data_IF_728253075363
#
_entry.id   IF_728253075363
#
_cell.length_a   1.000
_cell.length_b   1.000
_cell.length_c   1.000
_cell.angle_alpha   90.00
_cell.angle_beta   90.00
_cell.angle_gamma   90.00
#
_symmetry.space_group_name_H-M   'P 1'
#
loop_
_entity.id
_entity.type
_entity.pdbx_description
1 polymer ?
#
# COMPACT_ATOMS: atom_id res chain seq x y z
N UNK A 1 -19.21 -2.30 -2.68
CA UNK A 1 -18.45 -3.74 -1.92
C UNK A 1 -17.33 -3.58 -1.64
N UNK A 2 -17.08 -4.70 -0.40
CA UNK A 2 -15.82 -4.71 0.37
C UNK A 2 -14.60 -5.26 -0.49
N UNK A 3 -13.78 -4.62 -0.87
CA UNK A 3 -12.87 -5.46 -1.72
C UNK A 3 -12.05 -6.34 -0.98
N UNK A 4 -11.27 -5.45 0.08
CA UNK A 4 -10.48 -5.77 0.67
C UNK A 4 -10.99 -6.28 2.33
N UNK A 5 -10.59 -7.23 3.67
CA UNK A 5 -11.55 -7.25 4.55
C UNK A 5 -9.97 -8.11 5.42
N UNK A 6 -10.32 -7.50 6.63
CA UNK A 6 -9.05 -8.26 8.04
C UNK A 6 -10.66 -8.23 9.00
N UNK A 7 -10.64 -9.54 9.12
CA UNK A 7 -12.07 -10.44 10.75
C UNK A 7 -11.22 -10.75 11.70
N UNK A 8 -11.29 -10.20 12.96
CA UNK A 8 -10.71 -10.70 13.98
C UNK A 8 -8.62 -10.96 13.77
N UNK A 9 -8.47 -9.82 13.40
CA UNK A 9 -6.65 -9.84 12.89
C UNK A 9 -6.08 -9.97 14.01
N UNK A 10 -5.14 -10.62 14.44
CA UNK A 10 -4.45 -11.03 15.44
C UNK A 10 -3.21 -11.07 14.95
N UNK A 11 -1.69 -10.58 15.31
CA UNK A 11 -0.89 -10.56 14.80
C UNK A 11 0.41 -10.74 16.36
N UNK A 12 1.05 -11.78 16.62
CA UNK A 12 2.21 -11.94 17.72
C UNK A 12 3.14 -12.20 16.93
N UNK A 13 4.50 -11.81 17.59
CA UNK A 13 5.69 -11.66 17.32
C UNK A 13 6.68 -12.49 18.06
N UNK A 14 7.40 -13.38 17.96
CA UNK A 14 8.22 -14.02 19.64
C UNK A 14 7.50 -14.98 19.57
N UNK A 15 8.13 -15.56 21.12
CA UNK A 15 7.30 -16.67 22.03
C UNK A 15 7.78 -16.37 23.36
N UNK A 16 7.21 -16.91 24.33
CA UNK A 16 7.45 -16.78 25.79
C UNK A 16 7.46 -15.30 26.34
N UNK A 17 8.02 -15.09 27.16
CA UNK A 17 7.59 -14.27 27.84
C UNK A 17 8.46 -12.64 27.13
N UNK A 18 9.32 -12.74 25.59
CA UNK A 18 9.10 -12.34 24.59
C UNK A 18 8.51 -11.42 24.18
N UNK A 19 7.27 -12.31 23.70
CA UNK A 19 6.41 -12.43 22.66
C UNK A 19 5.93 -10.73 22.80
N UNK A 20 5.58 -10.09 21.35
CA UNK A 20 4.53 -8.80 21.15
C UNK A 20 3.91 -9.06 20.75
N UNK A 21 2.24 -8.93 21.37
CA UNK A 21 1.12 -8.78 20.30
C UNK A 21 1.11 -7.32 19.32
N UNK A 22 1.22 -7.52 18.58
CA UNK A 22 1.32 -6.28 17.58
C UNK A 22 -0.23 -6.03 16.75
N UNK A 23 -1.19 -7.21 17.12
CA UNK A 23 -2.37 -6.71 16.82
C UNK A 23 -3.28 -7.81 17.51
N UNK A 24 -4.38 -7.16 18.34
CA UNK A 24 -5.08 -8.18 19.11
C UNK A 24 -6.90 -7.99 18.57
N UNK A 25 -7.18 -8.73 17.62
CA UNK A 25 -8.40 -8.78 17.23
C UNK A 25 -9.56 -7.60 16.34
N UNK A 26 -8.97 -7.42 15.32
CA UNK A 26 -9.08 -6.12 14.67
C UNK A 26 -9.12 -6.44 13.39
N UNK A 27 -10.78 -5.53 13.37
CA UNK A 27 -11.70 -5.74 12.11
C UNK A 27 -11.38 -4.92 11.41
N UNK A 28 -11.43 -4.69 10.11
CA UNK A 28 -11.12 -3.48 8.89
C UNK A 28 -11.79 -3.86 7.53
N UNK A 29 -12.57 -3.26 7.31
CA UNK A 29 -13.35 -3.43 5.85
C UNK A 29 -12.58 -2.28 4.60
N UNK A 30 -12.14 -2.64 3.56
CA UNK A 30 -11.50 -1.80 2.79
C UNK A 30 -12.69 -1.88 1.24
N UNK A 31 -13.47 -0.50 0.71
CA UNK A 31 -14.35 -0.61 -0.28
C UNK A 31 -13.68 -0.03 -1.63
N UNK A 32 -14.32 -0.51 -2.67
CA UNK A 32 -14.56 -0.24 -4.13
C UNK A 32 -14.33 1.49 -4.05
N UNK A 33 -13.42 2.22 -4.56
CA UNK A 33 -13.62 3.87 -4.71
C UNK A 33 -13.43 4.60 -3.12
N UNK A 34 -12.96 4.15 -2.32
CA UNK A 34 -13.21 4.49 -0.50
C UNK A 34 -11.56 4.47 -0.39
N UNK A 35 -11.49 5.61 0.26
CA UNK A 35 -10.27 5.79 0.77
C UNK A 35 -10.70 5.53 2.35
N UNK A 36 -9.55 4.39 3.10
CA UNK A 36 -9.67 3.99 4.72
C UNK A 36 -8.15 4.86 4.65
N UNK A 37 -8.13 5.49 6.13
CA UNK A 37 -6.98 5.78 6.83
C UNK A 37 -6.85 5.22 8.25
N UNK A 38 -5.84 4.70 8.55
CA UNK A 38 -5.37 3.86 9.41
C UNK A 38 -4.56 4.79 10.11
N UNK A 39 -4.77 5.65 11.08
CA UNK A 39 -3.92 6.64 12.06
C UNK A 39 -3.77 5.78 14.08
N UNK A 40 -3.02 6.20 14.35
CA UNK A 40 -2.23 5.69 15.92
C UNK A 40 -0.98 6.52 15.76
N UNK A 41 -0.73 6.67 17.19
CA UNK A 41 0.91 6.42 17.45
C UNK A 41 2.08 5.50 16.70
N UNK A 42 3.42 5.98 16.94
CA UNK A 42 4.10 5.03 16.09
C UNK A 42 4.39 3.73 17.49
N UNK A 43 4.21 2.60 16.73
CA UNK A 43 4.30 0.98 17.38
C UNK A 43 2.76 0.89 17.46
N UNK A 44 1.80 1.60 17.53
CA UNK A 44 0.21 1.11 17.16
C UNK A 44 0.56 -0.02 16.29
N UNK A 45 0.75 -0.71 15.34
CA UNK A 45 0.44 -1.82 14.45
C UNK A 45 0.09 -1.32 13.68
N UNK A 46 0.46 -0.22 12.51
CA UNK A 46 -0.05 -0.09 11.50
C UNK A 46 0.34 -0.62 10.25
N UNK A 47 1.53 -0.47 10.21
CA UNK A 47 2.40 -1.34 9.69
C UNK A 47 2.66 -3.03 9.68
N UNK A 48 2.32 -3.36 10.54
CA UNK A 48 1.79 -4.48 10.89
C UNK A 48 0.20 -5.24 10.24
N UNK A 49 -0.72 -4.58 10.01
CA UNK A 49 -1.86 -4.44 9.48
C UNK A 49 -2.26 -4.14 8.35
N UNK A 50 -1.22 -3.45 7.77
CA UNK A 50 -1.13 -3.08 5.90
C UNK A 50 -0.71 -4.45 5.98
N UNK A 51 0.58 -5.13 6.32
CA UNK A 51 1.45 -6.28 5.96
C UNK A 51 0.77 -7.14 5.74
N UNK A 52 -0.06 -7.68 7.12
CA UNK A 52 -1.08 -8.73 6.83
C UNK A 52 -2.37 -8.26 5.83
N UNK A 53 -2.80 -7.49 5.59
CA UNK A 53 -3.89 -6.73 4.73
C UNK A 53 -3.17 -7.37 2.89
N UNK A 54 -1.89 -6.89 2.73
CA UNK A 54 -0.94 -7.64 1.50
C UNK A 54 -0.76 -8.87 1.52
N UNK A 55 -1.11 -9.48 2.11
CA UNK A 55 -0.22 -10.71 2.17
C UNK A 55 1.03 -10.89 2.47
N UNK A 56 1.59 -9.56 3.44
CA UNK A 56 3.13 -9.79 3.04
C UNK A 56 4.01 -10.41 4.42
N UNK A 57 2.51 -10.45 5.40
CA UNK A 57 2.76 -11.21 6.87
C UNK A 57 1.23 -12.16 7.05
N UNK A 58 1.41 -13.30 8.19
CA UNK A 58 0.37 -14.01 7.92
C UNK A 58 -0.11 -13.92 9.60
N UNK A 59 -1.94 -13.86 9.22
CA UNK A 59 -1.92 -13.33 11.10
C UNK A 59 -1.79 -14.61 12.13
N UNK A 60 -1.73 -14.51 12.74
CA UNK A 60 -1.54 -15.53 14.46
C UNK A 60 -2.70 -15.76 14.21
N UNK A 61 -4.37 -14.88 14.19
CA UNK A 61 -5.15 -15.37 14.23
C UNK A 61 -6.19 -14.44 13.57
N UNK A 62 -7.41 -14.91 13.27
CA UNK A 62 -8.13 -14.05 12.04
C UNK A 62 -7.87 -14.32 10.95
N UNK A 63 -8.30 -13.50 9.82
CA UNK A 63 -8.04 -14.02 8.40
C UNK A 63 -8.56 -13.00 7.61
N UNK A 64 -7.88 -12.70 6.25
CA UNK A 64 -7.80 -11.48 5.54
C UNK A 64 -8.28 -12.24 4.06
N UNK A 65 -9.13 -11.46 3.41
CA UNK A 65 -9.71 -11.78 2.69
C UNK A 65 -10.03 -10.91 1.48
N UNK A 66 -9.77 -11.25 0.41
CA UNK A 66 -9.58 -10.16 -0.92
C UNK A 66 -10.49 -10.81 -2.22
N UNK A 67 -11.69 -9.75 -2.07
CA UNK A 67 -13.02 -10.39 -2.63
C UNK A 67 -13.79 -11.67 -1.81
N UNK A 68 -13.17 -12.82 -2.58
CA UNK A 68 -13.91 -13.90 -2.13
C UNK A 68 -12.68 -15.01 -1.93
N UNK A 69 -11.02 -14.49 -2.13
CA UNK A 69 -10.30 -15.41 -1.58
C UNK A 69 -9.92 -15.02 -0.16
N UNK A 70 -9.80 -16.43 0.83
CA UNK A 70 -8.96 -16.38 1.98
C UNK A 70 -7.18 -16.29 1.71
N UNK A 71 -6.87 -14.80 1.66
CA UNK A 71 -5.15 -14.75 1.47
C UNK A 71 -4.55 -15.22 2.46
N UNK A 72 -4.79 -15.41 3.86
CA UNK A 72 -4.74 -16.02 5.17
C UNK A 72 -4.09 -17.41 4.91
N UNK A 73 -4.97 -18.14 4.29
CA UNK A 73 -5.23 -19.81 3.56
C UNK A 73 -4.12 -20.06 2.32
N UNK A 74 -3.80 -19.06 1.68
CA UNK A 74 -3.52 -19.37 0.06
C UNK A 74 -2.51 -20.03 0.11
N UNK A 75 -1.34 -20.59 -0.57
CA UNK A 75 -0.67 -21.17 -0.89
C UNK A 75 0.63 -19.43 -1.25
N UNK A 76 2.41 -19.99 -0.71
CA UNK A 76 3.12 -18.90 -1.45
C UNK A 76 2.83 -18.81 -2.80
N UNK A 77 2.67 -19.68 -3.74
CA UNK A 77 2.77 -19.51 -5.40
C UNK A 77 1.49 -18.56 -5.33
N UNK A 78 0.11 -19.13 -4.91
CA UNK A 78 -0.91 -18.76 -4.79
C UNK A 78 -0.97 -16.69 -3.92
N UNK A 79 -0.41 -17.12 -3.07
CA UNK A 79 -0.88 -15.84 -2.49
C UNK A 79 0.68 -14.14 -3.04
N UNK A 80 1.71 -14.91 -3.84
CA UNK A 80 2.56 -14.00 -4.58
C UNK A 80 1.63 -13.72 -6.32
N UNK A 81 0.65 -14.62 -6.73
CA UNK A 81 -0.09 -14.47 -7.63
C UNK A 81 -1.14 -12.91 -7.22
N UNK A 82 -2.31 -13.23 -6.27
CA UNK A 82 -2.85 -12.26 -5.64
C UNK A 82 -1.62 -11.07 -5.63
N UNK A 83 -1.10 -10.82 -5.18
CA UNK A 83 0.30 -9.60 -4.81
C UNK A 83 -0.07 -9.12 -6.29
N UNK A 84 0.94 -9.72 -6.71
CA UNK A 84 1.08 -9.52 -8.35
C UNK A 84 0.09 -8.59 -8.93
N UNK A 85 -1.12 -9.35 -9.18
CA UNK A 85 -2.08 -9.19 -10.14
C UNK A 85 -3.11 -8.37 -9.40
N UNK A 86 -2.97 -7.91 -8.57
CA UNK A 86 -4.44 -7.33 -7.45
C UNK A 86 -4.06 -6.20 -6.58
N UNK A 87 -2.71 -6.46 -5.80
CA UNK A 87 -2.53 -5.73 -4.48
C UNK A 87 -1.02 -4.43 -5.58
N UNK A 88 -1.15 -3.35 -5.28
CA UNK A 88 -0.27 -2.68 -5.19
C UNK A 88 0.10 -2.26 -3.61
N UNK A 89 1.80 -1.87 -3.21
CA UNK A 89 1.98 -1.68 -1.75
C UNK A 89 2.98 -0.42 -2.13
N UNK A 90 2.90 0.23 -1.20
CA UNK A 90 3.94 1.81 -1.40
C UNK A 90 4.21 1.70 0.11
N UNK A 91 5.88 1.50 0.52
CA UNK A 91 6.72 1.40 1.19
C UNK A 91 7.10 2.24 1.83
N UNK A 92 6.97 2.36 3.13
CA UNK A 92 7.54 3.59 4.22
C UNK A 92 8.85 3.51 3.79
N UNK A 93 10.07 3.04 3.06
CA UNK A 93 11.34 2.40 2.89
C UNK A 93 11.22 2.93 1.28
N UNK A 94 10.55 2.97 1.22
CA UNK A 94 10.66 2.83 -0.61
C UNK A 94 9.91 1.25 -1.64
N UNK A 95 11.10 0.62 -0.77
CA UNK A 95 11.56 -0.52 -1.07
C UNK A 95 11.83 -0.84 -2.66
N UNK A 96 12.87 0.10 -3.72
CA UNK A 96 13.18 0.04 -4.83
C UNK A 96 14.78 -1.04 -4.44
N UNK A 97 14.25 -1.58 -5.86
CA UNK A 97 15.66 -2.52 -6.30
C UNK A 97 16.36 -1.65 -6.99
N UNK A 98 18.32 -1.50 -5.70
CA UNK A 98 18.70 -0.61 -6.15
C UNK A 98 19.96 -0.68 -7.52
N UNK A 99 19.71 -1.79 -8.11
CA UNK A 99 20.62 -1.45 -9.57
C UNK A 99 19.81 -1.41 -10.36
N UNK A 100 18.52 -0.94 -10.16
CA UNK A 100 17.31 -0.87 -11.19
C UNK A 100 17.48 0.06 -11.40
N UNK A 101 17.19 1.55 -12.70
CA UNK A 101 16.19 2.59 -12.73
C UNK A 101 15.25 2.96 -12.45
N UNK A 102 14.76 3.95 -12.21
CA UNK A 102 13.34 4.56 -11.68
C UNK A 102 12.13 3.81 -12.69
N UNK A 103 12.44 3.84 -14.06
CA UNK A 103 11.56 3.31 -15.11
C UNK A 103 11.86 1.71 -14.71
N UNK A 104 12.83 0.94 -14.79
CA UNK A 104 12.75 -0.61 -14.39
C UNK A 104 12.24 -0.64 -13.11
N UNK A 105 12.11 0.04 -11.91
CA UNK A 105 11.70 -0.19 -10.97
C UNK A 105 9.96 -0.09 -10.76
N UNK A 106 9.74 0.95 -11.72
CA UNK A 106 8.20 1.13 -12.17
C UNK A 106 7.91 -0.15 -12.60
N UNK A 107 8.42 -1.06 -13.92
CA UNK A 107 8.14 -1.71 -14.91
C UNK A 107 8.16 -3.42 -13.80
N UNK A 108 8.74 -3.76 -12.93
CA UNK A 108 8.90 -4.81 -12.29
C UNK A 108 7.60 -5.36 -12.53
N UNK A 109 6.58 -4.89 -11.85
CA UNK A 109 4.68 -5.43 -11.81
C UNK A 109 4.55 -6.08 -13.07
N UNK A 110 4.50 -5.31 -14.10
CA UNK A 110 4.45 -5.11 -15.81
C UNK A 110 5.19 -6.67 -15.69
N UNK A 111 6.83 -6.93 -16.08
CA UNK A 111 7.27 -7.50 -16.47
C UNK A 111 6.70 -9.03 -15.61
N UNK A 112 6.53 -9.18 -14.27
CA UNK A 112 5.92 -10.03 -14.01
C UNK A 112 4.69 -10.75 -14.16
N UNK A 113 3.81 -9.91 -14.59
CA UNK A 113 2.82 -9.88 -15.79
C UNK A 113 2.79 -10.72 -16.80
N UNK A 114 4.50 -10.88 -17.19
CA UNK A 114 4.73 -11.03 -18.97
C UNK A 114 3.96 -9.80 -19.56
N UNK A 115 3.55 -8.61 -19.73
CA UNK A 115 2.96 -7.69 -20.43
C UNK A 115 3.93 -7.79 -21.67
N UNK A 116 3.25 -7.05 -22.59
CA UNK A 116 4.78 -6.84 -24.19
C UNK A 116 5.13 -5.66 -23.75
N UNK A 117 6.32 -5.61 -24.53
CA UNK A 117 7.64 -4.93 -24.07
C UNK A 117 6.86 -3.36 -24.78
N UNK A 118 6.12 -3.24 -25.98
CA UNK A 118 5.71 -1.73 -25.96
C UNK A 118 4.87 -1.45 -25.08
N UNK A 119 3.70 -2.02 -25.05
CA UNK A 119 2.48 -1.87 -23.73
C UNK A 119 3.16 -1.40 -22.89
N UNK A 120 4.30 -1.75 -21.59
CA UNK A 120 5.26 -2.18 -20.69
C UNK A 120 6.01 -0.69 -21.02
N UNK A 121 6.52 -0.15 -22.24
CA UNK A 121 6.86 0.96 -22.05
C UNK A 121 6.27 2.34 -21.99
N UNK A 122 5.14 2.06 -22.79
CA UNK A 122 3.88 3.46 -22.58
C UNK A 122 3.34 3.71 -21.13
N UNK A 123 3.20 2.09 -20.60
CA UNK A 123 2.42 2.34 -19.67
C UNK A 123 3.66 2.72 -18.37
N UNK A 124 4.89 2.27 -18.09
CA UNK A 124 5.94 3.31 -17.37
C UNK A 124 6.08 4.89 -17.71
N UNK A 125 5.63 5.14 -18.82
CA UNK A 125 6.46 6.43 -19.44
C UNK A 125 4.76 7.30 -18.56
N UNK A 126 3.28 7.13 -18.99
CA UNK A 126 2.69 7.38 -18.61
C UNK A 126 2.91 7.70 -16.82
N UNK A 127 2.87 6.45 -16.02
CA UNK A 127 2.96 6.82 -14.73
C UNK A 127 4.02 7.34 -14.36
N UNK A 128 5.22 7.45 -15.05
CA UNK A 128 6.49 8.32 -14.16
C UNK A 128 5.98 9.70 -14.53
N UNK A 129 5.24 10.49 -15.44
CA UNK A 129 5.14 11.76 -16.00
C UNK A 129 3.61 11.74 -14.78
N UNK A 130 2.99 10.98 -14.69
CA UNK A 130 1.78 11.55 -13.21
C UNK A 130 2.32 11.76 -12.38
N UNK A 131 3.88 11.40 -11.42
CA UNK A 131 4.28 11.12 -10.70
C UNK A 131 5.69 12.53 -10.64
N UNK A 132 5.48 12.93 -11.90
CA UNK A 132 6.52 14.01 -12.52
C UNK A 132 7.94 13.51 -12.16
N UNK A 133 8.46 12.13 -12.54
CA UNK A 133 9.55 11.93 -13.00
C UNK A 133 10.27 11.13 -14.56
N UNK A 134 9.54 11.65 -15.24
CA UNK A 134 9.88 11.73 -16.44
C UNK A 134 11.17 11.86 -17.01
N UNK A 135 12.02 13.19 -16.84
CA UNK A 135 13.54 13.24 -16.39
C UNK A 135 14.20 12.15 -15.76
N UNK A 136 13.94 12.04 -14.65
CA UNK A 136 14.37 10.81 -13.81
C UNK A 136 14.68 9.40 -14.12
N UNK A 137 13.59 8.64 -15.43
CA UNK A 137 13.40 7.52 -15.45
C UNK A 137 14.69 6.98 -15.58
N UNK A 138 15.80 7.24 -16.21
CA UNK A 138 16.99 6.70 -16.16
C UNK A 138 17.80 6.64 -14.44
N UNK A 139 18.06 7.82 -14.19
CA UNK A 139 18.26 7.50 -12.73
C UNK A 139 18.10 6.03 -11.89
N UNK A 140 19.09 5.56 -10.86
CA UNK A 140 19.19 4.38 -10.01
C UNK A 140 18.55 4.94 -8.82
N UNK A 141 17.76 4.67 -7.40
CA UNK A 141 17.51 5.18 -6.51
C UNK A 141 18.80 5.93 -5.81
N UNK A 142 19.72 5.23 -5.99
CA UNK A 142 21.46 6.40 -4.97
C UNK A 142 21.60 7.54 -5.79
N UNK A 143 20.80 8.06 -6.98
CA UNK A 143 21.29 9.25 -7.45
C UNK A 143 19.72 10.02 -7.45
N UNK A 144 18.87 9.12 -6.51
CA UNK A 144 17.49 10.05 -6.13
C UNK A 144 17.49 10.79 -5.34
N UNK A 145 17.08 11.96 -5.01
CA UNK A 145 16.25 12.28 -3.77
C UNK A 145 15.73 11.18 -3.08
N UNK A 146 15.24 11.57 -1.28
CA UNK A 146 14.10 10.67 -0.74
C UNK A 146 12.80 10.73 -1.08
N UNK A 147 12.21 12.18 -1.76
CA UNK A 147 11.18 12.07 -1.69
C UNK A 147 10.83 12.14 -4.01
N UNK A 148 11.91 11.80 -4.84
CA UNK A 148 12.11 11.11 -5.90
C UNK A 148 12.19 9.61 -5.67
N UNK A 149 12.74 8.94 -5.10
CA UNK A 149 12.27 7.74 -4.31
C UNK A 149 11.16 7.50 -3.76
N UNK A 150 10.08 8.48 -3.16
CA UNK A 150 8.86 8.05 -2.45
C UNK A 150 7.85 7.49 -3.80
N UNK A 151 8.30 8.59 -4.76
CA UNK A 151 7.21 8.87 -5.76
C UNK A 151 7.41 7.46 -7.30
N UNK A 152 8.87 7.43 -7.16
CA UNK A 152 8.90 5.82 -7.83
C UNK A 152 8.32 4.87 -6.92
N UNK A 153 8.54 4.70 -5.72
CA UNK A 153 7.44 4.00 -4.89
C UNK A 153 5.79 3.58 -5.26
N UNK A 154 5.30 5.04 -5.42
CA UNK A 154 3.93 5.21 -6.06
C UNK A 154 3.97 4.96 -7.13
N UNK A 155 4.23 5.00 -7.95
CA UNK A 155 4.37 4.82 -9.36
C UNK A 155 4.45 3.66 -9.73
N UNK A 156 4.97 2.83 -9.19
CA UNK A 156 5.31 1.24 -8.92
C UNK A 156 4.18 0.66 -8.59
N UNK A 157 3.62 1.10 -7.55
CA UNK A 157 2.45 0.74 -7.05
C UNK A 157 0.82 0.55 -7.93
N UNK A 158 1.06 1.84 -8.86
CA UNK A 158 0.19 2.38 -9.68
C UNK A 158 0.01 1.71 -11.11
N UNK A 159 1.14 0.64 -11.56
CA UNK A 159 1.41 0.91 -12.83
C UNK A 159 0.57 -0.29 -13.58
N UNK A 160 0.51 -1.28 -12.46
CA UNK A 160 -0.21 -2.32 -12.63
C UNK A 160 -1.67 -2.29 -12.76
N UNK A 161 -2.62 -0.99 -12.02
CA UNK A 161 -3.63 -0.67 -12.05
C UNK A 161 -4.31 -2.12 -10.72
N UNK A 162 -3.78 -2.05 -9.73
CA UNK A 162 -4.13 -2.60 -8.62
C UNK A 162 -5.73 -2.35 -8.51
N UNK A 163 -6.11 -3.46 -8.10
CA UNK A 163 -7.69 -2.98 -7.11
C UNK A 163 -7.92 -2.91 -5.98
N UNK A 164 -6.51 -2.80 -5.31
CA UNK A 164 -6.17 -2.71 -4.39
C UNK A 164 -4.84 -1.89 -3.97
N UNK A 165 -4.79 -0.60 -3.21
CA UNK A 165 -3.78 -0.13 -3.08
C UNK A 165 -3.72 0.17 -1.26
N UNK A 166 -2.22 -0.54 -1.06
CA UNK A 166 -1.95 0.03 0.02
C UNK A 166 -1.08 0.75 0.57
N UNK A 167 -0.80 1.82 1.43
CA UNK A 167 0.59 2.52 1.38
C UNK A 167 0.37 2.98 2.41
N UNK A 168 1.51 2.82 3.24
CA UNK A 168 2.69 2.70 4.64
C UNK A 168 3.25 4.36 4.44
N UNK A 169 3.02 5.42 5.23
CA UNK A 169 2.90 6.89 4.91
C UNK A 169 4.06 7.18 3.42
N UNK A 170 2.91 7.06 2.60
CA UNK A 170 2.88 7.74 1.35
C UNK A 170 3.64 9.07 1.40
N UNK A 171 3.73 9.72 1.93
CA UNK A 171 3.77 11.47 1.98
C UNK A 171 4.42 11.74 2.69
N UNK A 172 5.29 10.55 3.81
CA UNK A 172 6.21 11.36 4.57
C UNK A 172 7.72 11.62 4.89
N UNK A 173 8.41 11.74 3.52
CA UNK A 173 9.09 12.09 2.19
C UNK A 173 9.45 12.97 1.73
N UNK A 174 7.78 13.66 1.59
CA UNK A 174 7.81 15.11 0.55
C UNK A 174 8.00 16.31 1.03
N UNK A 175 8.07 17.52 0.25
CA UNK A 175 7.92 18.09 0.66
C UNK A 175 6.48 18.30 0.69
N UNK A 176 5.87 19.56 0.83
CA UNK A 176 3.86 19.63 0.60
C UNK A 176 3.54 19.79 -0.12
N UNK A 177 3.90 20.74 -1.29
CA UNK A 177 3.59 20.91 -2.48
C UNK A 177 3.39 19.59 -3.33
N UNK A 178 4.59 18.10 -3.33
CA UNK A 178 4.83 17.02 -3.79
C UNK A 178 4.11 16.35 -3.22
N UNK A 179 3.95 16.23 -1.36
CA UNK A 179 3.25 15.44 -0.74
C UNK A 179 1.05 15.93 -1.45
N UNK A 180 0.80 16.94 -1.75
CA UNK A 180 -0.52 16.90 -1.99
C UNK A 180 -1.03 16.77 -3.09
N UNK A 181 -0.05 16.71 -4.15
CA UNK A 181 0.34 16.06 -5.49
C UNK A 181 -0.06 14.67 -5.55
N UNK A 182 0.68 13.96 -4.77
CA UNK A 182 0.64 12.28 -4.42
C UNK A 182 -0.25 12.23 -4.00
N UNK A 183 -1.19 13.03 -2.97
CA UNK A 183 -2.38 12.78 -2.17
C UNK A 183 -3.60 12.79 -3.36
N UNK A 184 -3.64 13.73 -4.48
CA UNK A 184 -4.73 13.89 -5.39
C UNK A 184 -4.46 12.79 -5.95
N UNK A 185 -3.61 12.02 -6.54
CA UNK A 185 -3.27 11.19 -7.40
C UNK A 185 -3.13 9.89 -7.05
N UNK A 186 -3.79 9.69 -5.49
CA UNK A 186 -3.89 8.31 -4.44
C UNK A 186 -5.77 8.74 -4.63
N UNK A 187 -6.23 9.74 -4.72
CA UNK A 187 -7.63 10.40 -4.63
C UNK A 187 -8.11 10.21 -5.91
N UNK A 188 -7.85 10.15 -6.17
CA UNK A 188 -8.05 10.32 -8.20
C UNK A 188 -7.93 8.70 -8.76
N UNK A 189 -7.11 7.94 -8.44
CA UNK A 189 -7.04 6.65 -8.81
C UNK A 189 -7.87 6.05 -7.61
N UNK A 190 -8.49 6.29 -6.57
CA UNK A 190 -9.36 5.88 -5.39
C UNK A 190 -10.48 6.00 -6.34
N UNK A 191 -10.99 7.21 -6.22
CA UNK A 191 -12.50 7.68 -6.95
C UNK A 191 -13.10 7.16 -8.30
N UNK A 192 -11.51 7.76 -9.41
CA UNK A 192 -12.12 7.62 -10.60
C UNK A 192 -12.09 6.22 -10.99
N UNK A 193 -10.70 5.19 -10.23
CA UNK A 193 -10.53 3.80 -11.32
C UNK A 193 -11.46 3.06 -10.33
N UNK A 194 -11.89 3.44 -9.25
CA UNK A 194 -12.86 2.06 -8.15
C UNK A 194 -11.63 1.49 -7.03
N UNK A 195 -10.23 2.33 -7.38
CA UNK A 195 -9.63 0.86 -6.52
C UNK A 195 -9.71 1.23 -4.68
N UNK A 196 -9.69 0.34 -4.07
CA UNK A 196 -9.93 0.14 -2.87
C UNK A 196 -8.82 0.54 -2.22
N UNK A 197 -8.59 1.71 -1.32
CA UNK A 197 -7.46 2.33 -1.39
C UNK A 197 -7.48 2.24 0.60
N UNK A 198 -6.37 1.98 1.06
CA UNK A 198 -6.25 1.81 2.69
C UNK A 198 -4.37 2.62 2.66
N UNK A 199 -4.46 3.67 3.60
CA UNK A 199 -3.27 4.53 3.74
C UNK A 199 -2.60 4.51 5.33
N UNK A 200 -1.99 3.89 5.90
CA UNK A 200 -1.19 4.33 7.17
C UNK A 200 -0.76 5.35 6.98
N UNK A 201 -1.39 6.70 7.79
CA UNK A 201 -0.60 7.88 8.22
C UNK A 201 -0.89 8.67 9.45
N UNK A 202 0.15 9.86 9.29
CA UNK A 202 -0.57 10.62 9.87
C UNK A 202 -0.62 12.19 9.84
N UNK A 203 -0.38 12.10 8.11
CA UNK A 203 -1.13 13.01 7.61
C UNK A 203 -2.23 14.14 7.56
N UNK A 204 -2.48 15.17 8.21
CA UNK A 204 -3.85 15.44 8.82
C UNK A 204 -4.86 15.87 7.79
N UNK A 205 -4.38 16.49 6.48
CA UNK A 205 -5.14 16.79 5.25
C UNK A 205 -5.08 15.14 4.53
N UNK A 206 -4.85 14.39 4.77
CA UNK A 206 -5.02 12.83 3.48
C UNK A 206 -6.25 12.27 4.94
N UNK A 207 -5.98 12.45 6.34
CA UNK A 207 -7.11 12.25 7.06
C UNK A 207 -8.53 13.03 6.76
N UNK A 208 -8.21 14.08 7.04
CA UNK A 208 -9.50 14.94 6.57
C UNK A 208 -10.18 14.86 5.43
N UNK A 209 -9.60 14.11 4.36
CA UNK A 209 -10.04 13.49 2.77
C UNK A 209 -10.59 12.03 2.62
N UNK A 210 -10.08 11.42 4.14
CA UNK A 210 -10.63 9.74 4.14
C UNK A 210 -12.47 9.71 3.89
N UNK A 211 -12.43 8.54 3.49
CA UNK A 211 -13.83 8.05 3.71
C UNK A 211 -14.05 7.59 5.10
N UNK A 212 -13.05 7.12 5.12
CA UNK A 212 -13.44 5.68 6.76
C UNK A 212 -12.07 6.35 7.46
N UNK A 213 -11.90 6.68 9.06
CA UNK A 213 -10.83 6.13 9.45
C UNK A 213 -10.27 5.34 11.21
N UNK A 214 -10.04 4.82 10.80
CA UNK A 214 -9.63 3.86 11.66
C UNK A 214 -8.14 3.88 12.89
N UNK A 215 -8.72 4.56 13.87
CA UNK A 215 -7.35 4.48 14.89
C UNK A 215 -7.30 3.27 15.78
N UNK A 216 -6.12 3.13 15.51
CA UNK A 216 -5.23 2.07 16.00
C UNK A 216 -4.32 2.62 17.47
N UNK A 217 -4.57 1.92 18.30
CA UNK A 217 -3.76 2.02 19.81
C UNK A 217 -3.64 0.48 19.98
N UNK A 218 -1.85 0.49 20.71
CA UNK A 218 -1.66 -0.95 21.09
C UNK A 218 -2.27 -2.15 20.20
N UNK A 219 -2.36 -2.01 19.35
CA UNK A 219 -2.65 -3.10 18.56
C UNK A 219 -4.33 -3.35 18.33
N UNK A 220 -5.00 -2.72 19.06
CA UNK A 220 -6.52 -2.49 18.81
C UNK A 220 -6.75 -1.11 18.60
N UNK A 221 -8.25 -1.66 17.57
CA UNK A 221 -9.19 -0.42 17.32
C UNK A 221 -9.79 0.16 18.83
N UNK A 222 -9.45 1.45 18.33
CA UNK A 222 -9.92 2.31 19.83
C UNK A 222 -11.03 3.05 19.03
N UNK A 223 -11.37 3.76 18.31
CA UNK A 223 -12.23 4.50 17.40
C UNK A 223 -12.31 4.14 15.78
N UNK A 224 -13.33 3.84 15.17
CA UNK A 224 -13.83 3.83 13.67
C UNK A 224 -14.80 4.43 13.81
N UNK A 225 -14.78 5.61 12.85
CA UNK A 225 -16.15 6.53 12.02
C UNK A 225 -16.30 5.40 10.70
N UNK A 226 -17.14 4.73 10.96
CA UNK A 226 -17.87 4.02 9.40
C UNK A 226 -19.30 5.25 9.28
N UNK A 227 -18.78 5.96 8.42
CA UNK A 227 -19.47 6.90 7.60
C UNK A 227 -20.21 6.40 6.77
#
# INVERSE_FOLDING_TARGET
MSVLRGVGLGRRYGSGQTAVEALAGVDVEVRAGRLTVVRGPSGSGKTTLLNLLGGLDRPTSGRVLLGDDVLSELSEAELAAARRDRIGYVFQNFGLIPVLSAAENVEVPLRLRRMERGQRDERVAEVLELVGLTRHAGQRPGELSGGQQQRVGVARALVARPEVLIADEPTGQLDSETAERIMDLILEVTRIRGTATVVATHDPLLISRADEVLELRDGRVVAGNLA
#
